data_IF_271313184970
#
_entry.id   IF_271313184970
#
_cell.length_a   1.000
_cell.length_b   1.000
_cell.length_c   1.000
_cell.angle_alpha   90.00
_cell.angle_beta   90.00
_cell.angle_gamma   90.00
#
_symmetry.space_group_name_H-M   'P 1'
#
loop_
_entity.id
_entity.type
_entity.pdbx_description
1 polymer ?
#
# COMPACT_ATOMS: atom_id res chain seq x y z
N UNK A 1 -24.09 23.32 -16.86
CA UNK A 1 -23.68 22.30 -15.88
C UNK A 1 -22.30 21.73 -15.99
N UNK A 2 -21.99 22.55 -14.90
CA UNK A 2 -20.43 22.35 -14.21
C UNK A 2 -20.05 20.61 -13.68
N UNK A 3 -19.55 20.13 -13.47
CA UNK A 3 -19.19 19.18 -12.56
C UNK A 3 -19.20 20.15 -11.02
N UNK A 4 -20.11 19.61 -9.97
CA UNK A 4 -19.61 19.73 -8.73
C UNK A 4 -18.53 18.88 -8.37
N UNK A 5 -17.27 19.68 -8.27
CA UNK A 5 -16.07 19.15 -7.98
C UNK A 5 -16.20 18.88 -5.95
N UNK A 6 -16.18 17.55 -5.89
CA UNK A 6 -16.40 16.98 -4.44
C UNK A 6 -15.39 17.43 -3.15
N UNK A 7 -15.81 18.57 -2.71
CA UNK A 7 -14.79 19.08 -1.94
C UNK A 7 -14.57 18.29 -0.70
N UNK A 8 -13.21 18.05 -0.24
CA UNK A 8 -12.12 16.98 0.22
C UNK A 8 -13.14 17.51 2.04
N UNK A 9 -13.35 16.51 2.63
CA UNK A 9 -14.16 16.83 4.25
C UNK A 9 -13.06 17.94 4.56
N UNK A 10 -13.05 19.08 5.39
CA UNK A 10 -12.74 19.88 6.31
C UNK A 10 -13.29 19.53 7.38
N UNK A 11 -13.90 18.36 8.29
CA UNK A 11 -13.77 18.02 9.46
C UNK A 11 -12.83 17.36 9.93
N UNK A 12 -12.06 17.95 10.55
CA UNK A 12 -10.93 17.23 11.90
C UNK A 12 -11.92 17.14 13.19
N UNK A 13 -12.57 16.02 13.71
CA UNK A 13 -12.94 16.16 14.75
C UNK A 13 -12.34 16.54 16.06
N UNK A 14 -12.44 17.64 16.53
CA UNK A 14 -11.60 18.28 17.61
C UNK A 14 -11.65 17.96 18.92
N UNK A 15 -13.41 17.27 19.25
CA UNK A 15 -13.78 17.22 20.09
C UNK A 15 -14.33 15.59 20.28
N UNK A 16 -13.90 14.35 19.66
CA UNK A 16 -14.17 13.35 19.60
C UNK A 16 -16.13 13.48 19.01
N UNK A 17 -16.55 14.58 18.75
CA UNK A 17 -18.11 14.28 18.09
C UNK A 17 -17.98 14.32 16.36
N UNK A 18 -17.94 13.32 16.10
CA UNK A 18 -17.87 13.09 14.35
C UNK A 18 -18.31 13.91 13.81
N UNK A 19 -17.74 13.63 11.83
CA UNK A 19 -19.00 14.66 11.23
C UNK A 19 -19.44 13.93 10.46
N UNK A 20 -20.89 14.22 9.67
CA UNK A 20 -21.35 13.87 9.06
C UNK A 20 -20.79 12.72 8.11
N UNK A 21 -19.24 13.02 7.81
CA UNK A 21 -18.80 11.85 6.96
C UNK A 21 -17.95 10.79 7.78
N UNK A 22 -17.35 11.11 8.84
CA UNK A 22 -16.84 9.84 10.09
C UNK A 22 -17.40 10.15 11.20
N UNK A 23 -18.85 8.89 11.70
CA UNK A 23 -19.27 9.44 12.72
C UNK A 23 -18.91 9.14 14.05
N UNK A 24 -17.14 8.68 13.80
CA UNK A 24 -16.45 8.51 15.06
C UNK A 24 -14.66 8.44 14.26
N UNK A 25 -14.14 8.59 15.36
CA UNK A 25 -12.70 8.90 15.14
C UNK A 25 -12.42 7.36 14.87
N UNK A 26 -12.79 6.40 15.19
CA UNK A 26 -12.54 5.26 15.26
C UNK A 26 -13.05 4.62 13.12
N UNK A 27 -14.25 5.33 13.02
CA UNK A 27 -15.09 5.81 11.74
C UNK A 27 -13.64 6.15 10.55
N UNK A 28 -12.80 7.37 11.04
CA UNK A 28 -12.10 7.94 10.61
C UNK A 28 -10.38 6.87 9.93
N UNK A 29 -10.20 6.26 11.59
CA UNK A 29 -9.00 5.70 11.36
C UNK A 29 -9.31 4.20 10.74
N UNK A 30 -10.73 3.64 10.72
CA UNK A 30 -10.44 3.04 9.12
C UNK A 30 -10.67 3.22 7.68
N UNK A 31 -11.40 4.37 7.81
CA UNK A 31 -11.15 4.87 6.31
C UNK A 31 -9.48 5.51 5.71
N UNK A 32 -8.58 5.65 7.26
CA UNK A 32 -7.29 6.00 6.51
C UNK A 32 -6.50 4.48 6.19
N UNK A 33 -7.02 3.22 7.41
CA UNK A 33 -6.33 2.15 7.43
C UNK A 33 -7.23 1.42 5.94
N UNK A 34 -8.17 1.77 5.43
CA UNK A 34 -8.23 1.37 4.08
C UNK A 34 -7.20 1.83 3.06
N UNK A 35 -7.29 2.62 3.01
CA UNK A 35 -6.08 3.37 2.35
C UNK A 35 -4.67 2.57 1.82
N UNK A 36 -4.13 2.28 3.15
CA UNK A 36 -3.17 1.64 3.36
C UNK A 36 -3.21 0.31 2.54
N UNK A 37 -4.37 -0.11 2.53
CA UNK A 37 -4.73 -1.70 1.42
C UNK A 37 -4.49 -1.37 0.12
N UNK A 38 -4.50 -0.05 -0.44
CA UNK A 38 -3.91 0.57 -1.69
C UNK A 38 -2.64 -0.66 -2.45
N UNK A 39 -1.95 -1.20 -1.50
CA UNK A 39 -0.81 -1.60 -1.55
C UNK A 39 -0.69 -3.14 -2.33
N UNK A 40 -2.17 -3.52 -1.34
CA UNK A 40 -2.62 -5.05 -1.53
C UNK A 40 -3.16 -5.34 -2.80
N UNK A 41 -4.14 -4.57 -3.28
CA UNK A 41 -4.64 -4.77 -4.75
C UNK A 41 -3.97 -4.22 -5.64
N UNK A 42 -3.91 -2.95 -5.21
CA UNK A 42 -3.69 -1.85 -7.03
C UNK A 42 -1.82 -1.82 -7.21
N UNK A 43 -1.26 -1.98 -6.05
CA UNK A 43 0.45 -2.67 -6.26
C UNK A 43 0.73 -3.60 -6.35
N UNK A 44 0.11 -4.76 -5.64
CA UNK A 44 0.79 -6.14 -5.28
C UNK A 44 0.20 -6.60 -6.68
N UNK A 45 -0.72 -7.01 -6.79
CA UNK A 45 -1.54 -7.34 -7.58
C UNK A 45 -1.51 -7.14 -9.13
N UNK A 46 -1.89 -5.53 -9.17
CA UNK A 46 -2.08 -4.96 -10.62
C UNK A 46 -0.89 -4.46 -11.22
N UNK A 47 -0.53 -3.67 -10.16
CA UNK A 47 1.38 -3.02 -10.79
C UNK A 47 2.16 -3.95 -10.94
N UNK A 48 2.13 -5.12 -10.32
CA UNK A 48 3.76 -5.90 -10.53
C UNK A 48 2.96 -7.35 -10.71
N UNK A 49 2.17 -8.23 -9.91
CA UNK A 49 1.56 -9.39 -10.18
C UNK A 49 1.18 -9.88 -11.49
N UNK A 50 0.17 -9.24 -11.89
CA UNK A 50 -0.20 -9.41 -13.22
C UNK A 50 0.74 -9.23 -14.31
N UNK A 51 1.55 -7.91 -14.56
CA UNK A 51 2.49 -7.76 -15.59
C UNK A 51 3.49 -8.61 -15.46
N UNK A 52 3.81 -9.01 -14.43
CA UNK A 52 4.80 -10.34 -13.92
C UNK A 52 4.27 -11.88 -14.21
N UNK A 53 2.92 -12.43 -14.56
CA UNK A 53 2.25 -13.28 -15.15
C UNK A 53 2.04 -14.21 -13.72
N UNK A 54 2.22 -13.77 -12.33
CA UNK A 54 1.82 -14.22 -11.36
C UNK A 54 0.67 -14.04 -10.73
N UNK A 55 -0.33 -13.36 -11.35
CA UNK A 55 -2.22 -13.23 -11.22
C UNK A 55 -2.98 -12.91 -12.40
N UNK A 56 -3.55 -13.85 -13.12
CA UNK A 56 -4.49 -13.27 -14.27
C UNK A 56 -4.25 -12.93 -15.42
N UNK A 57 -3.11 -13.75 -16.31
CA UNK A 57 -1.88 -13.81 -17.00
C UNK A 57 -2.17 -14.84 -17.76
N UNK A 58 -3.07 -15.31 -18.78
CA UNK A 58 -3.27 -16.45 -19.87
C UNK A 58 -2.47 -16.35 -20.94
N UNK A 59 -1.33 -15.72 -21.02
CA UNK A 59 -0.29 -15.48 -22.07
C UNK A 59 1.02 -15.78 -21.27
N UNK A 60 1.01 -16.21 -20.34
CA UNK A 60 2.66 -16.77 -19.82
C UNK A 60 3.54 -15.31 -19.54
N UNK A 61 3.60 -13.58 -20.37
CA UNK A 61 4.16 -12.99 -19.70
C UNK A 61 3.38 -11.97 -20.51
N UNK A 62 2.57 -10.88 -19.67
CA UNK A 62 2.12 -9.55 -19.40
C UNK A 62 2.65 -8.28 -19.51
N UNK A 63 3.63 -8.03 -19.69
CA UNK A 63 4.50 -6.98 -20.35
C UNK A 63 3.65 -5.76 -20.90
N UNK A 64 2.48 -6.12 -21.39
CA UNK A 64 1.26 -5.28 -21.97
C UNK A 64 0.89 -4.53 -20.87
N UNK A 65 0.52 -5.58 -20.12
CA UNK A 65 -0.62 -4.89 -18.74
C UNK A 65 0.60 -3.68 -18.27
N UNK A 66 1.80 -3.88 -18.53
CA UNK A 66 2.38 -2.55 -17.43
C UNK A 66 1.99 -1.47 -17.56
N UNK A 67 1.47 -0.71 -16.32
CA UNK A 67 1.31 0.50 -15.80
C UNK A 67 2.52 1.41 -16.69
N UNK A 68 2.28 2.66 -17.31
CA UNK A 68 3.50 3.72 -17.62
C UNK A 68 4.14 3.13 -18.60
N UNK A 69 4.25 2.32 -19.11
CA UNK A 69 5.12 1.50 -20.11
C UNK A 69 6.16 2.11 -20.97
N UNK A 70 5.56 3.12 -21.53
CA UNK A 70 5.77 3.81 -22.47
C UNK A 70 6.84 5.15 -21.98
N UNK A 71 6.58 4.91 -20.70
CA UNK A 71 7.36 6.52 -20.23
C UNK A 71 8.83 5.40 -19.76
N UNK A 72 8.49 4.22 -19.19
CA UNK A 72 9.74 3.44 -18.78
C UNK A 72 9.75 3.87 -16.92
N UNK A 73 8.18 4.33 -16.57
CA UNK A 73 8.15 4.93 -15.02
C UNK A 73 7.83 4.07 -13.89
N UNK A 74 6.94 2.73 -14.53
CA UNK A 74 6.75 2.14 -13.83
C UNK A 74 7.31 1.67 -12.36
N UNK A 75 8.28 1.34 -12.20
CA UNK A 75 9.28 1.05 -10.81
C UNK A 75 9.16 1.97 -10.36
N UNK A 76 9.02 3.41 -10.82
CA UNK A 76 9.19 4.85 -9.86
C UNK A 76 7.79 5.10 -9.38
N UNK A 77 6.86 4.60 -9.87
CA UNK A 77 5.46 4.89 -9.96
C UNK A 77 5.02 3.61 -8.42
N UNK A 78 5.51 2.75 -8.42
CA UNK A 78 5.57 1.86 -7.37
C UNK A 78 6.32 2.12 -6.06
N UNK A 79 7.33 2.46 -6.47
CA UNK A 79 8.30 3.28 -5.13
C UNK A 79 7.42 4.78 -4.30
N UNK A 80 6.76 5.53 -5.45
CA UNK A 80 5.70 6.42 -4.56
C UNK A 80 4.50 5.84 -4.11
N UNK A 81 3.86 5.24 -4.72
CA UNK A 81 2.72 4.33 -4.10
C UNK A 81 3.46 3.54 -2.33
N UNK A 82 4.56 2.89 -2.19
CA UNK A 82 5.31 2.54 -1.44
C UNK A 82 5.58 3.55 -0.02
N UNK A 83 6.14 4.71 -0.73
CA UNK A 83 6.28 5.98 -0.09
C UNK A 83 4.97 6.70 0.52
N UNK A 84 4.39 6.58 0.05
CA UNK A 84 2.57 6.85 0.22
C UNK A 84 2.31 6.23 1.37
N UNK A 85 2.01 4.35 1.55
CA UNK A 85 1.80 3.92 2.64
C UNK A 85 2.95 4.68 3.40
N UNK A 86 3.89 4.65 3.52
CA UNK A 86 5.12 4.64 4.75
C UNK A 86 4.73 6.53 5.50
N UNK A 87 4.17 7.28 4.35
CA UNK A 87 3.52 8.70 5.28
C UNK A 87 2.23 8.35 5.66
N UNK A 88 1.70 7.63 5.44
CA UNK A 88 0.64 6.96 6.53
C UNK A 88 1.05 6.51 7.69
N UNK A 89 1.79 5.24 7.46
CA UNK A 89 2.02 4.79 8.85
C UNK A 89 3.22 5.21 9.45
N UNK A 90 4.07 5.66 9.19
CA UNK A 90 4.99 6.78 10.24
C UNK A 90 4.74 7.98 10.09
N UNK A 91 3.30 8.48 9.50
CA UNK A 91 3.51 10.03 9.55
C UNK A 91 4.14 10.57 8.32
N UNK A 92 3.98 11.93 8.46
CA UNK A 92 4.33 12.85 7.30
C UNK A 92 5.20 14.33 7.56
N UNK A 93 5.90 14.26 8.46
CA UNK A 93 6.69 15.37 8.86
C UNK A 93 7.17 15.56 8.00
N UNK A 94 8.08 17.09 7.99
CA UNK A 94 8.77 17.16 7.36
C UNK A 94 10.21 16.22 7.30
N UNK A 95 10.84 16.19 8.07
CA UNK A 95 11.58 15.27 8.44
C UNK A 95 11.40 13.88 8.61
N UNK A 96 10.40 13.10 8.26
CA UNK A 96 10.26 11.68 8.06
C UNK A 96 9.51 11.04 9.36
N UNK A 97 9.45 11.59 10.38
CA UNK A 97 9.14 11.28 11.75
C UNK A 97 7.95 12.04 12.42
N UNK A 98 6.34 11.04 12.29
CA UNK A 98 5.45 12.04 12.86
C UNK A 98 4.45 10.86 13.24
N UNK A 99 2.88 11.50 13.88
CA UNK A 99 2.22 10.58 14.55
C UNK A 99 1.80 9.90 13.47
N UNK A 100 2.18 8.15 13.30
CA UNK A 100 1.78 7.24 12.50
C UNK A 100 1.00 5.82 12.92
N UNK A 101 0.69 5.06 12.42
CA UNK A 101 0.14 3.95 12.87
C UNK A 101 0.68 2.95 13.55
N UNK A 102 2.40 3.15 13.06
CA UNK A 102 3.78 2.43 13.78
C UNK A 102 3.70 2.81 15.24
N UNK A 103 3.14 4.34 15.55
CA UNK A 103 3.18 4.83 17.04
C UNK A 103 1.93 4.11 17.39
N UNK A 104 0.85 4.06 17.15
CA UNK A 104 -0.32 2.87 17.37
C UNK A 104 -0.47 2.33 17.91
N UNK A 105 0.44 1.49 16.87
CA UNK A 105 0.95 -0.22 17.13
C UNK A 105 1.88 -0.36 18.71
N UNK A 106 2.43 0.66 18.55
CA UNK A 106 3.75 0.57 19.83
C UNK A 106 2.79 1.29 20.95
N UNK A 107 1.98 2.23 21.38
CA UNK A 107 0.99 2.52 22.29
C UNK A 107 0.02 1.29 22.21
N UNK A 108 -0.27 0.32 21.78
CA UNK A 108 -0.96 -0.98 22.14
C UNK A 108 0.05 -2.45 22.48
N UNK A 109 1.29 -1.88 22.58
CA UNK A 109 1.86 -2.95 22.92
C UNK A 109 2.30 -3.90 21.59
N UNK A 110 2.24 -3.65 20.75
CA UNK A 110 2.44 -4.06 19.57
C UNK A 110 4.31 -3.56 18.72
N UNK A 111 5.49 -3.20 19.62
CA UNK A 111 6.20 -2.86 18.62
C UNK A 111 7.02 -3.83 18.12
N UNK A 112 6.58 -5.41 18.09
CA UNK A 112 7.43 -5.84 17.34
C UNK A 112 6.71 -6.05 16.29
N UNK A 113 5.61 -6.09 15.74
CA UNK A 113 5.04 -5.53 14.40
C UNK A 113 5.13 -4.21 13.54
N UNK A 114 5.19 -3.26 14.91
CA UNK A 114 5.50 -2.07 13.70
C UNK A 114 6.97 -2.16 13.21
N UNK A 115 7.63 -3.14 13.87
CA UNK A 115 9.09 -3.29 13.34
C UNK A 115 9.22 -3.91 12.57
N UNK A 116 8.29 -5.21 12.55
CA UNK A 116 8.46 -6.29 11.33
C UNK A 116 7.72 -5.57 10.05
N UNK A 117 6.97 -4.36 9.98
CA UNK A 117 6.11 -3.74 9.41
C UNK A 117 7.07 -2.57 8.31
N UNK A 118 7.57 -2.18 8.96
CA UNK A 118 8.86 -0.99 8.54
C UNK A 118 10.02 -1.36 8.24
N UNK A 119 10.70 -2.90 8.73
CA UNK A 119 11.39 -3.78 7.97
C UNK A 119 10.92 -4.34 6.74
N UNK A 120 9.66 -4.71 6.73
CA UNK A 120 8.90 -5.45 5.13
C UNK A 120 9.14 -4.05 4.06
N UNK A 121 8.55 -2.83 4.88
CA UNK A 121 8.43 -1.62 3.67
C UNK A 121 9.86 -1.45 3.25
N UNK A 122 10.84 -1.32 4.22
CA UNK A 122 12.18 -1.02 3.76
C UNK A 122 12.71 -1.96 2.29
N UNK A 123 12.79 -3.37 2.89
CA UNK A 123 13.02 -4.21 1.78
C UNK A 123 12.23 -4.18 0.19
N UNK A 124 10.70 -4.06 0.75
CA UNK A 124 10.21 -3.96 -0.50
C UNK A 124 10.67 -2.61 -0.99
N UNK A 125 10.63 -1.44 -0.70
CA UNK A 125 10.82 -0.39 -1.30
C UNK A 125 12.77 -0.38 -2.10
N UNK A 126 13.80 -1.11 -1.43
CA UNK A 126 15.24 -1.42 -2.01
C UNK A 126 14.80 -2.40 -3.25
N UNK A 127 14.27 -3.21 -3.26
CA UNK A 127 13.74 -4.12 -4.45
C UNK A 127 12.90 -3.46 -5.60
N UNK A 128 11.92 -3.09 -5.23
CA UNK A 128 11.71 -1.68 -6.54
C UNK A 128 12.71 -0.82 -6.75
N UNK A 129 13.10 -0.04 -6.08
CA UNK A 129 14.01 0.96 -6.42
C UNK A 129 15.38 0.33 -7.26
N UNK A 130 15.64 -0.82 -7.15
CA UNK A 130 16.82 -1.40 -7.45
C UNK A 130 16.33 -1.79 -9.32
N UNK A 131 15.34 -2.00 -9.56
CA UNK A 131 14.48 -2.14 -10.70
C UNK A 131 15.34 -1.24 -11.71
N UNK A 132 16.22 -1.61 -12.75
CA UNK A 132 17.01 -0.90 -13.45
C UNK A 132 16.93 -1.88 -14.99
N UNK A 133 16.97 -1.59 -16.24
CA UNK A 133 16.81 0.16 -16.72
C UNK A 133 15.02 0.55 -16.74
N UNK A 134 14.46 -0.63 -16.49
CA UNK A 134 12.91 -0.26 -16.35
C UNK A 134 11.97 -1.82 -15.89
N UNK A 135 10.92 -1.49 -15.54
CA UNK A 135 10.14 -2.56 -15.17
C UNK A 135 10.06 -3.47 -15.95
N UNK A 136 9.56 -2.81 -17.65
CA UNK A 136 9.55 -3.92 -18.32
C UNK A 136 10.93 -4.94 -19.51
N UNK A 137 12.08 -4.05 -19.08
CA UNK A 137 12.70 -4.77 -19.34
C UNK A 137 13.29 -6.14 -18.52
N UNK A 138 13.49 -5.48 -17.11
CA UNK A 138 13.74 -6.69 -16.01
C UNK A 138 12.70 -7.67 -16.33
N UNK A 139 11.26 -7.74 -16.54
CA UNK A 139 10.16 -8.53 -16.93
C UNK A 139 10.85 -9.95 -17.88
N UNK A 140 11.44 -9.26 -18.90
CA UNK A 140 12.12 -10.00 -19.94
C UNK A 140 13.36 -10.48 -19.44
N UNK A 141 14.29 -9.68 -19.10
CA UNK A 141 15.80 -10.37 -19.29
C UNK A 141 15.60 -10.97 -17.48
N UNK A 142 15.04 -10.65 -16.45
CA UNK A 142 14.93 -11.30 -14.77
C UNK A 142 13.92 -11.08 -14.60
N UNK A 143 13.18 -11.97 -14.85
CA UNK A 143 11.46 -12.44 -14.49
C UNK A 143 11.34 -12.54 -12.52
N UNK A 144 12.49 -13.57 -12.61
CA UNK A 144 12.85 -13.84 -11.09
C UNK A 144 12.98 -12.60 -10.30
N UNK A 145 13.74 -11.67 -10.54
CA UNK A 145 13.78 -10.47 -10.15
C UNK A 145 12.38 -9.58 -9.78
N UNK A 146 11.44 -9.71 -10.22
CA UNK A 146 10.23 -8.91 -10.17
C UNK A 146 9.75 -10.07 -9.47
N UNK A 147 9.78 -11.20 -9.98
CA UNK A 147 8.89 -12.14 -8.78
C UNK A 147 9.21 -11.81 -7.16
N UNK A 148 10.37 -11.47 -6.72
CA UNK A 148 11.07 -11.27 -5.64
C UNK A 148 10.85 -9.95 -5.50
N UNK A 149 10.50 -9.08 -5.88
CA UNK A 149 10.12 -7.54 -5.72
C UNK A 149 8.19 -7.88 -5.27
N UNK A 150 7.90 -8.37 -5.84
CA UNK A 150 6.73 -8.93 -5.79
C UNK A 150 6.16 -9.69 -3.63
N UNK A 151 6.88 -10.39 -4.04
CA UNK A 151 7.22 -11.19 -2.69
C UNK A 151 7.05 -10.19 -1.76
N UNK A 152 8.22 -9.12 -1.58
CA UNK A 152 8.44 -8.16 -0.59
C UNK A 152 7.66 -7.40 -0.36
N UNK A 153 6.53 -6.78 -1.49
CA UNK A 153 4.88 -6.36 -1.27
C UNK A 153 4.11 -6.96 -0.65
N UNK A 154 3.87 -8.53 -0.96
CA UNK A 154 3.20 -9.27 -0.45
C UNK A 154 3.67 -9.70 0.89
N UNK A 155 4.79 -9.55 1.48
CA UNK A 155 5.04 -9.60 2.85
C UNK A 155 4.68 -8.63 3.83
N UNK A 156 4.70 -7.42 3.23
CA UNK A 156 4.27 -6.16 3.89
C UNK A 156 2.54 -6.04 4.00
N UNK A 157 1.76 -6.56 3.44
CA UNK A 157 0.58 -6.29 2.87
C UNK A 157 0.19 -7.97 3.67
N UNK A 158 0.55 -8.86 3.84
CA UNK A 158 0.05 -10.11 4.46
C UNK A 158 0.24 -9.61 5.98
N UNK A 159 1.11 -9.08 6.58
CA UNK A 159 1.17 -8.35 7.85
C UNK A 159 -0.06 -7.67 8.13
N UNK A 160 -0.33 -6.22 7.16
CA UNK A 160 -1.51 -5.56 7.06
C UNK A 160 -2.76 -6.33 7.45
N UNK A 161 -2.76 -7.58 6.60
CA UNK A 161 -4.28 -8.33 6.60
C UNK A 161 -4.28 -8.86 7.39
N UNK A 162 -3.23 -9.55 8.43
CA UNK A 162 -3.60 -10.45 9.59
C UNK A 162 -3.34 -9.52 10.43
N UNK A 163 -2.16 -9.29 11.38
CA UNK A 163 -1.78 -8.81 12.07
C UNK A 163 -2.01 -7.65 12.76
N UNK A 164 -2.39 -6.30 11.91
CA UNK A 164 -2.41 -5.32 11.95
C UNK A 164 -3.52 -4.56 12.21
N UNK A 165 -4.87 -5.52 11.64
CA UNK A 165 -6.23 -5.21 11.49
C UNK A 165 -6.38 -5.68 12.76
N UNK A 166 -5.88 -6.99 13.76
CA UNK A 166 -6.06 -7.51 14.64
C UNK A 166 -5.53 -6.60 15.52
N UNK A 167 -4.47 -6.19 15.74
CA UNK A 167 -3.96 -5.28 17.08
C UNK A 167 -4.23 -4.47 17.31
N UNK A 168 -4.96 -3.35 15.81
CA UNK A 168 -5.30 -1.85 16.06
C UNK A 168 -6.91 -2.10 15.91
N UNK A 169 -8.07 -3.13 16.32
CA UNK A 169 -9.25 -3.45 16.33
C UNK A 169 -10.07 -2.94 14.72
N UNK A 170 -8.93 -2.69 13.67
CA UNK A 170 -9.62 -2.11 12.20
C UNK A 170 -10.41 -2.74 11.58
N UNK A 171 -11.13 -2.69 10.82
CA UNK A 171 -11.78 -3.25 9.64
C UNK A 171 -11.08 -3.80 8.68
N UNK A 172 -11.72 -4.84 8.01
CA UNK A 172 -10.80 -5.15 6.96
C UNK A 172 -11.21 -4.62 5.71
N UNK A 173 -11.06 -4.10 4.69
CA UNK A 173 -11.39 -3.25 3.66
C UNK A 173 -12.46 -4.95 2.90
N UNK A 174 -13.50 -4.31 2.40
CA UNK A 174 -14.48 -5.28 1.30
C UNK A 174 -14.00 -5.90 0.28
N UNK A 175 -12.66 -5.11 -0.46
CA UNK A 175 -11.84 -4.75 -1.44
C UNK A 175 -10.71 -5.77 -1.54
N UNK A 176 -10.77 -6.02 0.02
CA UNK A 176 -9.48 -7.72 0.27
C UNK A 176 -9.92 -8.71 1.02
N UNK A 177 -11.27 -8.61 1.59
CA UNK A 177 -11.86 -9.77 1.91
C UNK A 177 -12.47 -11.01 1.09
N UNK A 178 -12.29 -10.41 -0.76
CA UNK A 178 -12.64 -11.53 -1.54
C UNK A 178 -11.46 -12.16 -1.47
N UNK A 179 -10.14 -11.94 -1.38
CA UNK A 179 -8.98 -12.72 -2.39
C UNK A 179 -8.63 -13.78 -0.87
N UNK A 180 -9.65 -13.96 -0.05
CA UNK A 180 -9.20 -14.89 1.19
C UNK A 180 -9.75 -16.22 0.78
N UNK A 181 -9.82 -16.56 -0.78
CA UNK A 181 -10.42 -18.08 -0.87
C UNK A 181 -9.47 -18.94 -2.03
#
# INVERSE_FOLDING_TARGET
MGPKGRKLPTGSPSDGSGSATFSSEHVALNAVSNALFYLDKEVKDWKIARPAGLSECFSGNCADLVESRYAHASAAYVLRNLHGFRRLFQGCSSDGQGIGFDDWLVAVGAEDLANAMIEALDEAERNIADISPSLEAVLVSDPDRIAAAHAKVKGLTDLLKADFITMLDLELPITTASDND
#
